data_IF_062461347004
#
_entry.id   IF_062461347004
#
_cell.length_a   1.000
_cell.length_b   1.000
_cell.length_c   1.000
_cell.angle_alpha   90.00
_cell.angle_beta   90.00
_cell.angle_gamma   90.00
#
_symmetry.space_group_name_H-M   'P 1'
#
loop_
_entity.id
_entity.type
_entity.pdbx_description
1 polymer ?
#
# COMPACT_ATOMS: atom_id res chain seq x y z
N UNK A 1 -23.47 4.90 -5.25
CA UNK A 1 -22.18 5.38 -4.97
C UNK A 1 -21.93 4.45 -3.35
N UNK A 2 -20.71 3.92 -3.70
CA UNK A 2 -20.32 3.50 -2.31
C UNK A 2 -18.85 3.95 -2.04
N UNK A 3 -18.49 3.58 -1.01
CA UNK A 3 -16.82 4.16 -0.74
C UNK A 3 -16.27 2.62 0.32
N UNK A 4 -15.03 2.62 -0.48
CA UNK A 4 -14.11 1.12 0.25
C UNK A 4 -13.27 2.18 0.58
N UNK A 5 -12.65 2.29 1.68
CA UNK A 5 -10.91 2.23 2.53
C UNK A 5 -10.56 1.36 3.11
N UNK A 6 -9.22 1.27 2.27
CA UNK A 6 -7.97 0.20 2.84
C UNK A 6 -7.08 1.31 3.52
N UNK A 7 -6.27 0.75 4.43
CA UNK A 7 -5.24 1.29 4.87
C UNK A 7 -4.14 0.09 4.28
N UNK A 8 -2.74 0.82 3.21
CA UNK A 8 -1.91 0.07 2.88
C UNK A 8 -0.15 0.32 3.78
N UNK A 9 0.67 -0.38 3.94
CA UNK A 9 1.74 -0.62 3.99
C UNK A 9 2.32 -1.09 2.90
N UNK A 10 3.48 -0.23 2.78
CA UNK A 10 4.80 0.04 1.46
C UNK A 10 5.84 -0.34 2.28
N UNK A 11 6.22 -1.82 2.52
CA UNK A 11 7.26 -1.94 3.39
C UNK A 11 8.50 -1.93 2.79
N UNK A 12 9.43 -1.70 3.38
CA UNK A 12 11.08 -1.79 2.40
C UNK A 12 11.88 -2.47 3.57
N UNK A 13 12.85 -3.32 3.12
CA UNK A 13 13.92 -4.26 3.52
C UNK A 13 14.94 -3.24 3.54
N UNK A 14 16.55 -3.65 3.75
CA UNK A 14 17.58 -3.13 3.59
C UNK A 14 18.59 -2.67 2.36
N UNK A 15 17.78 -3.93 1.66
CA UNK A 15 17.98 -3.92 0.34
C UNK A 15 17.75 -3.16 -0.41
N UNK A 16 16.49 -2.79 -0.32
CA UNK A 16 15.38 -1.39 -1.33
C UNK A 16 14.44 -2.02 -1.52
N UNK A 17 14.31 -3.53 -1.17
CA UNK A 17 12.98 -4.08 -1.87
C UNK A 17 11.52 -3.71 -1.30
N UNK A 18 10.80 -4.13 -1.80
CA UNK A 18 9.09 -3.89 -1.42
C UNK A 18 8.50 -5.47 -0.65
N UNK A 19 7.76 -5.22 0.07
CA UNK A 19 6.95 -6.59 0.60
C UNK A 19 5.53 -6.31 -0.32
N UNK A 20 5.08 -7.28 -1.08
CA UNK A 20 4.20 -7.93 -1.88
C UNK A 20 3.44 -9.06 -1.12
N UNK A 21 2.29 -9.36 -1.04
CA UNK A 21 1.37 -10.37 -1.01
C UNK A 21 0.89 -10.93 -2.76
N UNK A 22 1.39 -12.07 -2.81
CA UNK A 22 1.19 -12.47 -3.94
C UNK A 22 -0.49 -13.49 -4.06
N UNK A 23 -1.72 -12.72 -4.25
CA UNK A 23 -3.01 -13.67 -3.99
C UNK A 23 -2.39 -14.76 -4.47
N UNK A 24 -3.44 -15.51 -4.07
CA UNK A 24 -3.80 -16.88 -4.48
C UNK A 24 -4.60 -17.25 -5.79
N UNK A 25 -4.64 -18.07 -6.09
CA UNK A 25 -5.65 -18.27 -7.85
C UNK A 25 -6.88 -18.93 -7.48
N UNK A 26 -6.96 -19.31 -6.47
CA UNK A 26 -8.60 -19.84 -6.28
C UNK A 26 -9.74 -18.91 -6.04
N UNK A 27 -10.52 -18.54 -7.04
CA UNK A 27 -11.43 -17.95 -7.02
C UNK A 27 -11.56 -16.11 -6.42
N UNK A 28 -10.48 -15.67 -5.94
CA UNK A 28 -10.45 -14.12 -5.22
C UNK A 28 -10.26 -13.04 -6.69
N UNK A 29 -10.99 -12.24 -6.59
CA UNK A 29 -10.71 -10.86 -6.97
C UNK A 29 -9.22 -10.32 -6.81
N UNK A 30 -8.71 -10.16 -8.46
CA UNK A 30 -7.37 -10.45 -8.30
C UNK A 30 -5.98 -11.47 -8.36
N UNK A 31 -6.72 -12.92 -8.55
CA UNK A 31 -6.02 -13.69 -8.67
C UNK A 31 -4.53 -14.08 -9.37
N UNK A 32 -3.48 -14.27 -8.62
CA UNK A 32 -2.38 -14.01 -9.11
C UNK A 32 -1.70 -12.16 -9.38
N UNK A 33 -2.36 -11.70 -8.95
CA UNK A 33 -1.50 -10.08 -8.75
C UNK A 33 -0.51 -10.36 -7.43
N UNK A 34 0.41 -9.20 -7.38
CA UNK A 34 0.93 -8.95 -6.34
C UNK A 34 0.37 -7.57 -5.90
N UNK A 35 0.13 -7.56 -4.30
CA UNK A 35 -0.75 -6.33 -3.72
C UNK A 35 -0.10 -6.13 -2.56
N UNK A 36 -0.20 -4.51 -2.24
CA UNK A 36 0.85 -4.23 -0.88
C UNK A 36 0.06 -4.99 0.10
N UNK A 37 0.85 -5.14 0.89
CA UNK A 37 0.35 -5.60 2.69
C UNK A 37 -0.87 -4.70 2.94
N UNK A 38 -1.96 -5.00 3.14
CA UNK A 38 -3.21 -4.12 4.02
C UNK A 38 -4.38 -5.02 3.38
N UNK A 39 -5.52 -4.25 4.40
CA UNK A 39 -6.52 -4.72 4.23
C UNK A 39 -8.02 -3.51 4.53
N UNK A 40 -8.98 -4.07 4.43
CA UNK A 40 -10.19 -2.97 4.96
C UNK A 40 -10.03 -2.12 6.33
N UNK A 41 -10.38 -0.58 6.15
CA UNK A 41 -10.30 0.02 7.88
C UNK A 41 -11.85 -0.51 8.22
N UNK A 42 -11.79 -0.83 9.23
CA UNK A 42 -12.85 -1.35 10.52
C UNK A 42 -13.34 0.64 11.00
N UNK A 43 -14.81 0.19 11.19
CA UNK A 43 -15.76 0.90 11.61
C UNK A 43 -14.55 2.00 12.34
N UNK A 44 -14.72 0.99 13.84
CA UNK A 44 -13.51 1.51 14.93
C UNK A 44 -12.22 2.51 14.60
N UNK A 45 -11.70 1.88 13.27
CA UNK A 45 -10.16 2.29 13.06
C UNK A 45 -10.18 3.70 12.30
N UNK A 46 -11.64 4.16 11.85
CA UNK A 46 -11.78 5.39 10.63
C UNK A 46 -11.43 6.88 11.39
N UNK A 47 -10.76 6.79 12.67
CA UNK A 47 -10.16 7.74 13.31
C UNK A 47 -8.90 8.11 13.24
N UNK A 48 -8.42 6.43 13.27
CA UNK A 48 -6.66 6.01 13.30
C UNK A 48 -6.68 5.28 12.49
N UNK A 49 -6.78 5.66 10.94
CA UNK A 49 -6.31 4.89 10.25
C UNK A 49 -4.89 3.79 9.74
N UNK A 50 -4.03 4.23 10.97
CA UNK A 50 -2.40 3.80 11.21
C UNK A 50 -2.85 2.79 12.27
N UNK A 51 -3.95 2.48 12.76
CA UNK A 51 -3.92 1.28 13.64
C UNK A 51 -4.77 0.09 12.63
N UNK A 52 -5.61 0.13 11.67
CA UNK A 52 -5.70 -0.33 10.77
C UNK A 52 -4.49 -1.16 9.51
N UNK A 53 -3.38 -0.08 9.64
CA UNK A 53 -2.54 -0.17 8.99
C UNK A 53 -1.56 -1.17 9.55
N UNK A 54 -1.46 -1.08 11.05
CA UNK A 54 -0.13 -2.01 12.01
C UNK A 54 -1.21 -3.22 11.67
N UNK A 55 -2.24 -3.80 12.31
CA UNK A 55 -2.88 -4.35 12.53
C UNK A 55 -3.48 -5.33 11.07
N UNK A 56 -3.40 -4.91 10.21
CA UNK A 56 -3.22 -5.60 8.82
C UNK A 56 -1.77 -6.35 8.14
N UNK A 57 -0.67 -5.52 8.65
CA UNK A 57 0.39 -5.73 8.69
C UNK A 57 1.10 -6.95 9.40
N UNK A 58 0.21 -6.81 10.52
CA UNK A 58 0.90 -8.43 11.26
C UNK A 58 0.05 -9.17 11.40
N UNK A 59 -1.36 -9.14 10.66
CA UNK A 59 -2.69 -10.00 10.35
C UNK A 59 -1.99 -10.68 8.92
N UNK A 60 -1.23 -10.26 8.03
CA UNK A 60 -0.50 -10.93 6.82
C UNK A 60 0.90 -10.95 7.02
N UNK A 61 1.27 -10.57 7.35
CA UNK A 61 2.86 -10.98 7.87
C UNK A 61 3.59 -11.22 8.63
N UNK A 62 2.41 -10.99 10.08
CA UNK A 62 3.34 -11.84 11.59
C UNK A 62 4.03 -10.57 12.31
N UNK A 63 4.99 -9.46 11.16
CA UNK A 63 5.67 -8.58 11.67
C UNK A 63 5.10 -7.46 13.06
N UNK A 64 5.41 -7.63 14.28
CA UNK A 64 4.96 -6.31 15.13
C UNK A 64 5.47 -5.12 15.01
N UNK A 65 5.11 -4.33 15.90
CA UNK A 65 5.08 -3.01 15.48
C UNK A 65 6.72 -2.71 15.95
N UNK A 66 7.15 -3.68 17.17
CA UNK A 66 8.80 -3.24 17.22
C UNK A 66 9.69 -3.82 16.09
N UNK A 67 9.29 -4.71 15.42
CA UNK A 67 9.76 -4.66 14.33
C UNK A 67 9.97 -4.05 12.69
N UNK A 68 8.86 -2.46 13.33
CA UNK A 68 8.60 -1.47 12.12
C UNK A 68 9.21 -0.25 12.27
N UNK A 69 9.84 0.51 11.60
CA UNK A 69 10.75 1.83 11.68
C UNK A 69 10.19 2.49 10.88
N UNK A 70 10.47 3.90 10.83
CA UNK A 70 9.98 4.95 10.06
C UNK A 70 8.78 4.68 9.50
N UNK A 71 7.77 4.70 10.49
CA UNK A 71 6.18 4.61 10.14
C UNK A 71 5.64 6.11 9.60
N UNK A 72 5.09 6.02 8.54
CA UNK A 72 4.86 7.48 7.96
C UNK A 72 3.52 7.09 7.07
N UNK A 73 2.68 8.16 7.34
CA UNK A 73 1.28 8.48 6.06
C UNK A 73 1.96 8.76 5.27
N UNK A 74 1.94 8.55 3.98
CA UNK A 74 3.12 9.45 3.16
C UNK A 74 1.68 9.34 1.65
N UNK A 75 0.68 8.78 1.78
CA UNK A 75 -0.09 9.03 0.24
C UNK A 75 -1.81 8.36 0.61
N UNK A 76 -2.38 9.87 0.07
CA UNK A 76 -3.65 9.26 0.24
C UNK A 76 -4.18 9.20 -1.90
N UNK A 77 -4.30 7.68 -1.96
CA UNK A 77 -4.56 7.42 -3.53
C UNK A 77 -5.98 7.56 -3.06
N UNK A 78 -6.93 8.18 -4.26
CA UNK A 78 -8.19 8.21 -4.98
C UNK A 78 -8.65 8.03 -5.98
N UNK A 79 -9.35 6.91 -6.10
CA UNK A 79 -9.65 6.69 -7.66
C UNK A 79 -11.65 6.45 -7.68
N UNK A 80 -12.13 6.78 -8.33
CA UNK A 80 -13.71 6.79 -9.27
C UNK A 80 -13.53 5.73 -9.84
N UNK A 81 -13.76 4.59 -9.63
CA UNK A 81 -14.65 3.33 -10.40
C UNK A 81 -15.35 2.50 -10.26
N UNK A 82 -16.41 1.67 -11.37
CA UNK A 82 -17.69 0.89 -10.78
C UNK A 82 -18.74 1.73 -10.25
N UNK A 83 -18.96 2.83 -10.31
CA UNK A 83 -19.63 3.79 -9.26
C UNK A 83 -19.56 3.49 -7.29
N UNK A 84 -17.94 3.63 -7.69
CA UNK A 84 -17.38 3.55 -5.99
C UNK A 84 -16.16 4.27 -5.92
N UNK A 85 -16.32 4.97 -5.15
CA UNK A 85 -14.65 5.98 -4.41
C UNK A 85 -14.32 4.83 -3.92
N UNK A 86 -12.76 4.66 -4.00
CA UNK A 86 -11.86 4.03 -3.77
C UNK A 86 -10.86 4.85 -2.63
N UNK A 87 -10.54 4.52 -1.65
CA UNK A 87 -9.58 5.30 -0.79
C UNK A 87 -8.34 4.60 -0.24
N UNK A 88 -7.57 4.71 -0.59
CA UNK A 88 -6.04 4.03 -0.04
C UNK A 88 -5.14 4.85 0.94
N UNK A 89 -5.23 4.86 2.20
CA UNK A 89 -4.39 5.50 3.32
C UNK A 89 -3.15 4.78 3.53
N UNK A 90 -2.06 5.10 2.31
CA UNK A 90 -0.60 4.40 2.26
C UNK A 90 0.12 4.89 3.33
N UNK A 91 1.02 3.72 3.99
CA UNK A 91 1.66 4.45 5.08
C UNK A 91 3.26 3.49 4.29
N UNK A 92 4.43 4.36 4.84
CA UNK A 92 5.34 3.67 4.19
C UNK A 92 6.31 3.44 5.64
N UNK A 93 7.21 2.13 5.98
CA UNK A 93 7.54 1.98 6.68
C UNK A 93 8.86 1.12 6.75
N UNK A 94 10.29 1.03 7.11
CA UNK A 94 11.13 0.07 6.89
C UNK A 94 11.13 -1.18 7.79
N UNK A 95 11.76 -2.01 7.91
CA UNK A 95 11.57 -3.25 8.62
C UNK A 95 13.12 -3.90 8.87
N UNK A 96 13.11 -4.76 9.60
CA UNK A 96 14.29 -5.61 9.84
C UNK A 96 13.96 -6.74 10.34
N UNK A 97 12.70 -7.51 10.57
CA UNK A 97 12.19 -8.24 10.82
C UNK A 97 11.89 -9.39 9.71
N UNK A 98 11.55 -10.62 9.87
CA UNK A 98 11.51 -11.77 9.10
C UNK A 98 10.11 -12.02 8.53
N UNK A 99 9.45 -11.09 7.67
CA UNK A 99 8.23 -11.72 7.36
C UNK A 99 7.23 -13.19 7.04
N UNK A 100 6.16 -13.61 7.58
CA UNK A 100 5.76 -14.82 7.78
C UNK A 100 4.52 -14.37 6.71
N UNK A 101 4.41 -15.84 5.61
CA UNK A 101 2.93 -15.75 4.94
C UNK A 101 1.64 -16.52 5.59
N UNK A 102 0.66 -15.49 5.57
CA UNK A 102 -0.49 -16.37 6.01
C UNK A 102 -1.16 -16.65 5.41
N UNK A 103 -2.47 -17.25 6.28
CA UNK A 103 -3.62 -17.87 4.80
C UNK A 103 -3.78 -17.19 3.64
N UNK A 104 -3.64 -15.94 3.11
CA UNK A 104 -3.89 -14.73 2.41
C UNK A 104 -2.95 -14.92 1.14
N UNK A 105 -2.10 -15.10 1.17
CA UNK A 105 -1.42 -15.52 0.43
C UNK A 105 0.34 -15.45 0.18
N UNK A 106 1.19 -15.63 -0.62
CA UNK A 106 2.56 -15.67 -0.21
C UNK A 106 3.47 -14.70 -0.42
N UNK A 107 4.12 -14.39 0.44
CA UNK A 107 4.93 -13.52 0.37
C UNK A 107 6.33 -12.87 -0.54
N UNK A 108 6.71 -11.58 -1.13
CA UNK A 108 7.59 -11.41 -1.74
C UNK A 108 8.59 -10.16 -2.05
N UNK A 109 9.62 -10.23 -1.64
CA UNK A 109 10.87 -8.73 -1.74
C UNK A 109 10.59 -8.49 -3.16
N UNK A 110 9.93 -7.44 -3.76
CA UNK A 110 9.89 -6.87 -4.51
C UNK A 110 10.84 -5.86 -5.50
N UNK A 111 11.71 -5.49 -6.08
CA UNK A 111 12.37 -4.28 -6.50
C UNK A 111 11.52 -3.27 -7.43
N UNK A 112 11.18 -2.24 -7.35
CA UNK A 112 10.41 -1.34 -7.52
C UNK A 112 10.49 -1.67 -9.45
N UNK A 113 11.89 -2.23 -10.27
CA UNK A 113 11.87 -2.36 -11.29
C UNK A 113 10.35 -3.61 -11.64
N UNK A 114 10.98 -4.37 -10.79
CA UNK A 114 10.37 -6.13 -11.02
C UNK A 114 8.72 -5.59 -10.82
N UNK A 115 8.37 -4.82 -9.64
CA UNK A 115 6.23 -4.16 -9.79
C UNK A 115 6.42 -3.71 -11.00
N UNK A 116 7.30 -2.95 -12.25
CA UNK A 116 6.72 -2.54 -12.96
C UNK A 116 6.13 -3.76 -13.93
N UNK A 117 6.92 -4.74 -14.18
CA UNK A 117 6.74 -5.96 -14.79
C UNK A 117 6.10 -7.01 -14.44
N UNK A 118 5.44 -7.06 -13.21
CA UNK A 118 4.56 -7.79 -12.56
C UNK A 118 3.16 -7.43 -12.45
N UNK A 119 2.06 -8.34 -12.03
CA UNK A 119 0.69 -7.97 -12.23
C UNK A 119 0.24 -7.39 -10.84
N UNK A 120 0.42 -5.94 -11.12
CA UNK A 120 0.17 -5.20 -10.03
C UNK A 120 -0.56 -3.42 -10.71
N UNK A 121 -1.39 -3.60 -9.48
CA UNK A 121 -2.71 -2.64 -9.92
C UNK A 121 -2.21 -1.29 -10.15
N UNK A 122 -2.42 -0.50 -11.36
CA UNK A 122 -2.09 1.24 -11.93
C UNK A 122 -1.96 2.13 -10.87
N UNK A 123 -2.76 2.01 -9.52
CA UNK A 123 -2.56 3.19 -8.86
C UNK A 123 -1.12 2.64 -7.86
N UNK A 124 -1.06 1.43 -7.78
CA UNK A 124 0.26 1.36 -6.92
C UNK A 124 1.40 1.35 -7.47
N UNK A 125 1.38 0.81 -9.01
CA UNK A 125 2.85 1.00 -9.97
C UNK A 125 2.34 2.27 -9.86
N UNK A 126 2.09 3.35 -10.16
CA UNK A 126 2.34 5.29 -10.09
C UNK A 126 2.45 5.42 -8.85
N UNK A 127 1.99 4.89 -7.47
CA UNK A 127 2.61 5.21 -6.18
C UNK A 127 4.05 4.64 -5.80
N UNK A 128 4.17 3.45 -6.22
CA UNK A 128 5.72 3.22 -5.97
C UNK A 128 6.86 4.31 -7.06
N UNK A 129 6.55 4.59 -8.11
CA UNK A 129 6.75 5.05 -9.22
C UNK A 129 7.71 6.98 -8.25
N UNK A 130 6.46 7.21 -7.63
CA UNK A 130 6.22 8.22 -7.48
C UNK A 130 7.01 8.34 -6.29
N UNK A 131 7.04 7.40 -5.25
CA UNK A 131 7.83 7.33 -3.92
C UNK A 131 9.07 7.03 -3.98
N UNK A 132 9.39 6.52 -5.39
CA UNK A 132 11.11 6.02 -5.71
C UNK A 132 11.77 7.46 -6.63
N UNK A 133 10.58 8.25 -6.94
CA UNK A 133 11.60 9.76 -7.44
C UNK A 133 11.28 10.73 -6.86
N UNK A 134 10.58 10.69 -5.47
CA UNK A 134 10.05 12.09 -5.29
C UNK A 134 10.08 11.80 -4.03
N UNK A 135 8.82 10.57 -3.52
CA UNK A 135 8.49 10.38 -2.15
C UNK A 135 9.68 10.15 -1.01
N UNK A 136 10.64 9.42 -1.36
CA UNK A 136 11.90 9.25 -0.42
C UNK A 136 12.81 10.24 -0.11
N UNK A 137 12.76 11.52 -0.45
CA UNK A 137 13.55 12.75 0.03
C UNK A 137 12.68 13.68 0.39
N UNK A 138 11.63 13.77 0.89
CA UNK A 138 10.88 14.53 1.81
C UNK A 138 10.04 13.49 3.30
N UNK A 139 9.46 14.46 3.71
CA UNK A 139 8.45 14.19 4.83
C UNK A 139 6.57 14.41 4.11
N UNK A 140 6.82 15.23 3.34
CA UNK A 140 5.65 15.43 2.66
C UNK A 140 4.85 14.37 2.18
N UNK A 141 3.58 14.36 2.57
CA UNK A 141 2.05 13.72 1.98
C UNK A 141 1.70 13.93 0.68
N UNK A 142 1.07 13.15 0.54
CA UNK A 142 0.57 13.15 -1.04
C UNK A 142 -0.40 12.92 -1.11
N UNK A 143 -1.04 13.17 -2.22
CA UNK A 143 -2.81 12.86 -2.76
C UNK A 143 -2.57 12.68 -4.34
N UNK A 144 -2.41 11.23 -4.50
CA UNK A 144 -2.93 11.33 -5.85
C UNK A 144 -4.02 10.44 -6.16
N UNK A 145 -4.29 11.30 -7.52
CA UNK A 145 -6.38 11.18 -7.88
C UNK A 145 -5.83 10.36 -9.46
N UNK A 146 -6.09 8.80 -9.24
CA UNK A 146 -6.40 8.34 -11.08
C UNK A 146 -7.44 8.91 -11.92
N UNK A 147 -7.16 9.44 -12.76
CA UNK A 147 -8.01 9.73 -13.99
C UNK A 147 -8.29 8.41 -14.88
N UNK A 148 -9.55 8.93 -15.46
CA UNK A 148 -9.86 7.82 -16.37
C UNK A 148 -9.17 7.52 -17.58
N UNK A 149 -7.84 8.57 -17.49
CA UNK A 149 -6.93 8.00 -18.74
C UNK A 149 -5.85 7.63 -18.26
N UNK A 150 -5.83 6.90 -17.34
CA UNK A 150 -5.39 5.77 -16.61
C UNK A 150 -3.45 6.47 -16.36
N UNK A 151 -3.35 7.59 -16.19
CA UNK A 151 -2.30 8.43 -15.28
C UNK A 151 -3.01 8.89 -13.73
N UNK A 152 -1.86 9.09 -13.07
CA UNK A 152 -2.22 9.69 -11.95
C UNK A 152 -1.26 10.85 -11.31
N UNK A 153 -2.39 11.70 -10.79
CA UNK A 153 -2.34 13.24 -10.63
C UNK A 153 -1.99 13.77 -9.11
N UNK A 154 -1.29 14.37 -8.88
CA UNK A 154 -0.41 13.93 -7.35
C UNK A 154 0.11 15.68 -7.06
N UNK A 155 -0.94 15.87 -5.59
CA UNK A 155 -0.76 17.10 -5.06
C UNK A 155 -0.14 16.73 -3.87
N UNK A 156 1.07 18.04 -3.20
CA UNK A 156 1.32 17.89 -1.85
C UNK A 156 0.28 18.62 -0.81
N UNK A 157 -0.10 17.40 0.00
CA UNK A 157 -0.80 17.63 1.58
C UNK A 157 -0.08 18.63 2.31
N UNK A 158 -0.21 20.18 2.55
CA UNK A 158 0.73 20.47 3.00
C UNK A 158 -0.47 21.17 4.71
N UNK A 159 0.08 21.46 5.38
CA UNK A 159 -0.65 22.20 6.76
C UNK A 159 -0.23 23.65 6.08
N UNK A 160 -1.63 24.70 6.20
CA UNK A 160 -1.26 25.90 5.73
C UNK A 160 -1.87 27.23 6.74
#
# INVERSE_FOLDING_TARGET
>A
MKTRQMAVALINNQQGEYLFLKKRNDHDFLAGFYVPIGGHIRPEELINVKQACLREVYEETGLEQKDLHNVQYKYLLVRYVDDEIRLQYVFTMSTLGTPTSSEEGDLYWLTSEQLLTRRVTPPIKAMVEHFERDGKETNDMFVGTLGTGGWMQWSTLIDC
#
